data_IF_895705889674
#
_entry.id   IF_895705889674
#
_cell.length_a   1.000
_cell.length_b   1.000
_cell.length_c   1.000
_cell.angle_alpha   90.00
_cell.angle_beta   90.00
_cell.angle_gamma   90.00
#
_symmetry.space_group_name_H-M   'P 1'
#
loop_
_entity.id
_entity.type
_entity.pdbx_description
1 polymer ?
#
# COMPACT_ATOMS: atom_id res chain seq x y z
N UNK A 1 -9.00 10.18 5.82
CA UNK A 1 -7.69 10.57 5.86
C UNK A 1 -7.42 11.62 4.87
N UNK A 2 -7.43 11.36 3.86
CA UNK A 2 -6.56 11.75 2.24
C UNK A 2 -7.41 13.57 2.85
N UNK A 3 -8.88 13.50 2.93
CA UNK A 3 -9.19 14.81 3.17
C UNK A 3 -8.02 16.04 4.50
N UNK A 4 -7.71 15.22 5.54
CA UNK A 4 -6.92 15.89 6.30
C UNK A 4 -5.24 16.05 6.27
N UNK A 5 -4.92 15.30 5.23
CA UNK A 5 -3.59 15.22 4.40
C UNK A 5 -3.38 16.49 3.11
N UNK A 6 -4.74 16.72 2.57
CA UNK A 6 -4.46 17.68 1.94
C UNK A 6 -4.86 19.11 2.26
N UNK A 7 -5.19 19.61 3.65
CA UNK A 7 -4.83 20.58 4.16
C UNK A 7 -3.81 20.86 4.85
N UNK A 8 -2.53 20.02 4.94
CA UNK A 8 -0.95 19.84 5.55
C UNK A 8 -0.07 19.78 4.17
N UNK A 9 -0.29 19.50 3.56
CA UNK A 9 0.22 19.71 2.21
C UNK A 9 1.45 20.65 1.71
N UNK A 10 2.71 20.24 1.47
CA UNK A 10 3.61 21.78 0.68
C UNK A 10 2.73 22.22 -0.71
N UNK A 11 3.19 23.29 -0.79
CA UNK A 11 3.20 24.10 -2.17
C UNK A 11 4.03 22.91 -3.03
N UNK A 12 3.27 22.78 -4.34
CA UNK A 12 4.41 21.60 -5.33
C UNK A 12 3.83 19.92 -4.32
N UNK A 13 3.50 20.06 -3.68
CA UNK A 13 3.58 18.57 -3.23
C UNK A 13 3.13 17.49 -4.27
N UNK A 14 2.82 16.40 -3.92
CA UNK A 14 2.63 14.99 -4.50
C UNK A 14 1.94 13.81 -4.16
N UNK A 15 1.28 13.50 -4.31
CA UNK A 15 0.09 11.58 -3.81
C UNK A 15 0.24 11.33 -4.81
N UNK A 16 0.54 9.95 -4.24
CA UNK A 16 0.77 8.54 -5.32
C UNK A 16 -0.53 8.00 -4.85
N UNK A 17 -1.80 7.70 -5.48
CA UNK A 17 -2.39 6.97 -5.58
C UNK A 17 -2.33 5.53 -5.71
N UNK A 18 -1.73 4.52 -4.47
CA UNK A 18 -1.56 3.70 -4.80
C UNK A 18 -2.88 2.47 -4.30
N UNK A 19 -3.91 3.18 -3.78
CA UNK A 19 -5.31 2.53 -3.42
C UNK A 19 -5.74 3.63 -2.06
N UNK A 20 -7.10 2.47 -1.94
CA UNK A 20 -7.62 3.70 -0.99
C UNK A 20 -8.76 2.67 0.00
N UNK A 21 -7.71 1.28 0.30
CA UNK A 21 -8.28 0.63 1.33
C UNK A 21 -9.17 0.53 2.35
N UNK A 22 -9.30 1.99 2.92
CA UNK A 22 -10.41 2.39 3.53
C UNK A 22 -11.68 2.39 2.98
N UNK A 23 -12.15 2.56 2.13
CA UNK A 23 -13.34 2.60 0.71
C UNK A 23 -13.84 1.69 0.38
N UNK A 24 -12.87 -0.09 0.39
CA UNK A 24 -13.24 -1.00 -0.36
C UNK A 24 -14.39 -1.97 0.14
N UNK A 25 -14.64 -2.03 1.32
CA UNK A 25 -16.00 -2.39 2.45
C UNK A 25 -16.86 -1.63 1.94
N UNK A 26 -17.23 -0.76 1.92
CA UNK A 26 -18.44 0.39 1.63
C UNK A 26 -19.00 0.41 0.88
N UNK A 27 -20.69 0.07 1.46
CA UNK A 27 -21.89 0.23 0.43
C UNK A 27 -21.52 1.76 -0.64
N UNK A 28 -21.22 2.74 0.26
CA UNK A 28 -21.55 3.92 -0.28
C UNK A 28 -19.82 4.17 0.13
N UNK A 29 -19.07 5.04 -1.24
CA UNK A 29 -17.54 5.66 -0.81
C UNK A 29 -17.63 7.03 -0.12
N UNK A 30 -17.08 7.11 0.50
CA UNK A 30 -16.96 8.48 1.77
C UNK A 30 -16.47 9.33 0.54
N UNK A 31 -16.62 10.42 0.34
CA UNK A 31 -16.34 11.79 -0.57
C UNK A 31 -14.90 12.38 0.10
N UNK A 32 -14.41 13.00 -0.95
CA UNK A 32 -13.19 13.80 -0.55
C UNK A 32 -13.65 15.33 -0.48
N UNK A 33 -13.50 16.15 0.53
CA UNK A 33 -14.09 17.61 0.44
C UNK A 33 -12.87 19.05 0.17
N UNK A 34 -11.84 18.43 0.72
CA UNK A 34 -10.58 19.19 0.36
C UNK A 34 -9.92 19.49 -0.77
N UNK A 35 -10.63 18.96 -2.12
CA UNK A 35 -9.60 19.33 -3.40
C UNK A 35 -9.57 20.07 -3.87
N UNK A 36 -9.58 21.51 -3.59
CA UNK A 36 -9.30 23.00 -3.78
C UNK A 36 -7.70 23.24 -3.25
N UNK A 37 -7.22 22.13 -2.63
CA UNK A 37 -5.78 22.77 -1.96
C UNK A 37 -5.10 21.72 -3.14
N UNK A 38 -5.26 20.75 -3.93
CA UNK A 38 -5.06 20.90 -5.25
C UNK A 38 -4.34 21.57 -5.91
N UNK A 39 -5.25 22.55 -6.37
CA UNK A 39 -5.36 24.16 -6.92
C UNK A 39 -4.28 25.01 -6.39
N UNK A 40 -4.75 25.67 -4.76
CA UNK A 40 -4.43 26.82 -4.13
C UNK A 40 -2.71 26.11 -3.53
N UNK A 41 -2.17 24.55 -3.64
CA UNK A 41 -1.20 24.18 -3.57
C UNK A 41 -0.17 23.43 -4.90
N UNK A 42 -1.01 23.89 -6.11
CA UNK A 42 -0.28 23.14 -7.26
C UNK A 42 -0.15 21.55 -7.14
N UNK A 43 -0.63 20.66 -6.30
CA UNK A 43 -0.28 19.31 -5.85
C UNK A 43 -0.86 18.42 -7.34
N UNK A 44 0.24 17.91 -6.98
CA UNK A 44 -0.25 16.59 -8.37
C UNK A 44 -0.36 15.28 -7.66
N UNK A 45 -1.75 14.73 -7.41
CA UNK A 45 -1.99 13.99 -7.29
C UNK A 45 -2.73 12.86 -8.39
N UNK A 46 -1.68 11.31 -9.04
CA UNK A 46 -1.58 10.79 -9.89
C UNK A 46 -1.26 9.29 -8.81
N UNK A 47 -2.75 8.48 -9.29
CA UNK A 47 -2.84 7.21 -9.71
C UNK A 47 -1.81 6.22 -10.78
N UNK A 48 -1.92 4.66 -10.16
CA UNK A 48 -0.40 4.13 -10.96
C UNK A 48 -0.77 2.61 -10.64
N UNK A 49 -0.56 1.86 -11.44
CA UNK A 49 -0.66 0.38 -11.30
C UNK A 49 0.47 -0.30 -11.62
N UNK A 50 0.90 -1.51 -10.30
CA UNK A 50 2.04 -1.96 -10.60
C UNK A 50 2.25 -2.84 -11.83
N UNK A 51 1.35 -3.08 -12.53
CA UNK A 51 1.69 -4.01 -14.01
C UNK A 51 1.91 -3.07 -15.21
N UNK A 52 1.74 -1.63 -15.08
CA UNK A 52 2.18 -0.50 -15.84
C UNK A 52 4.23 -0.91 -15.82
N UNK A 53 4.53 -1.28 -14.70
CA UNK A 53 6.18 -1.29 -14.67
C UNK A 53 7.18 -2.15 -14.50
N UNK A 54 6.15 -3.86 -14.93
CA UNK A 54 6.82 -4.60 -14.67
C UNK A 54 8.14 -4.67 -15.68
N UNK A 55 8.47 -3.79 -16.74
CA UNK A 55 9.34 -3.49 -16.96
C UNK A 55 10.82 -3.22 -16.49
N UNK A 56 10.14 -2.45 -15.29
CA UNK A 56 11.04 -2.05 -14.30
C UNK A 56 11.69 -3.38 -13.18
N UNK A 57 11.07 -4.47 -13.23
CA UNK A 57 11.46 -5.45 -11.98
C UNK A 57 12.50 -6.10 -12.21
N UNK A 58 13.40 -6.18 -13.46
CA UNK A 58 14.71 -6.59 -13.35
C UNK A 58 15.12 -5.64 -12.56
N UNK A 59 15.82 -4.46 -12.86
CA UNK A 59 16.75 -3.49 -12.14
C UNK A 59 15.47 -3.19 -10.38
N UNK A 60 14.52 -3.90 -10.34
CA UNK A 60 14.57 -3.63 -8.88
C UNK A 60 15.01 -4.74 -7.84
N UNK A 61 15.00 -5.99 -8.89
CA UNK A 61 15.82 -6.98 -7.77
C UNK A 61 17.50 -6.69 -7.92
N UNK A 62 17.88 -6.19 -8.96
CA UNK A 62 19.56 -5.62 -8.51
C UNK A 62 20.01 -4.56 -7.52
N UNK A 63 18.41 -3.64 -7.51
CA UNK A 63 18.87 -2.54 -6.26
C UNK A 63 18.37 -3.06 -5.08
N UNK A 64 16.99 -4.39 -5.29
CA UNK A 64 16.97 -4.57 -3.09
C UNK A 64 16.88 -5.62 -2.63
N UNK A 65 17.26 -6.81 -3.79
CA UNK A 65 18.04 -8.15 -3.25
C UNK A 65 19.82 -7.71 -2.21
N UNK A 66 20.24 -6.87 -2.79
CA UNK A 66 21.97 -6.97 -1.86
C UNK A 66 21.41 -6.20 -0.60
N UNK A 67 20.44 -4.97 -0.91
CA UNK A 67 20.16 -4.14 0.77
C UNK A 67 19.69 -4.40 1.63
N UNK A 68 18.37 -6.15 0.89
CA UNK A 68 17.88 -6.85 2.03
C UNK A 68 19.10 -7.84 2.37
N UNK A 69 20.05 -8.49 1.80
CA UNK A 69 21.20 -8.99 2.07
C UNK A 69 22.41 -8.37 3.29
N UNK A 70 22.28 -7.12 3.40
CA UNK A 70 23.11 -5.92 4.05
C UNK A 70 22.30 -5.56 5.11
N UNK A 71 21.33 -5.94 5.31
CA UNK A 71 20.20 -5.52 6.12
C UNK A 71 19.92 -3.46 6.35
N UNK A 72 20.17 -3.59 4.77
CA UNK A 72 19.28 -2.11 4.78
C UNK A 72 18.05 -1.95 4.41
N UNK A 73 17.19 -2.88 4.28
CA UNK A 73 15.94 -2.89 4.28
C UNK A 73 15.85 -4.48 5.18
N UNK A 74 14.70 -4.26 5.78
CA UNK A 74 14.11 -5.17 7.03
C UNK A 74 12.16 -5.46 6.29
N UNK A 75 12.29 -6.27 6.53
CA UNK A 75 10.86 -6.78 5.91
C UNK A 75 10.48 -7.40 7.31
N UNK A 76 9.27 -7.42 7.09
CA UNK A 76 7.94 -7.90 8.13
C UNK A 76 6.75 -8.61 7.42
N UNK A 77 6.64 -9.79 8.63
CA UNK A 77 5.99 -10.72 7.92
C UNK A 77 4.82 -10.92 8.32
N UNK A 78 3.43 -11.20 9.09
CA UNK A 78 2.78 -11.92 9.91
C UNK A 78 1.88 -13.22 9.33
N UNK A 79 2.35 -14.48 9.55
CA UNK A 79 2.83 -15.60 9.46
C UNK A 79 1.24 -16.37 9.13
N UNK A 80 0.09 -16.99 8.71
CA UNK A 80 -0.45 -17.71 9.02
C UNK A 80 -0.39 -18.93 8.16
N UNK A 81 -0.42 -20.63 9.19
CA UNK A 81 -0.06 -21.90 9.02
C UNK A 81 -1.15 -21.97 7.79
N UNK A 82 -1.36 -23.24 6.99
CA UNK A 82 -2.30 -24.18 6.87
C UNK A 82 -3.34 -23.29 5.59
N UNK A 83 -3.56 -23.83 4.77
CA UNK A 83 -4.88 -23.42 3.77
C UNK A 83 -5.79 -22.94 4.32
N UNK A 84 -6.43 -23.37 5.35
CA UNK A 84 -7.64 -22.87 6.11
C UNK A 84 -7.61 -21.86 6.69
N UNK A 85 -6.12 -21.47 6.95
CA UNK A 85 -5.90 -20.00 7.91
C UNK A 85 -6.58 -18.96 6.49
N UNK A 86 -6.51 -19.01 5.57
CA UNK A 86 -6.17 -18.00 4.26
C UNK A 86 -7.59 -16.95 4.41
N UNK A 87 -9.07 -17.46 4.86
CA UNK A 87 -10.05 -17.01 4.64
C UNK A 87 -10.24 -15.54 5.64
N UNK A 88 -9.71 -16.29 6.91
CA UNK A 88 -9.13 -15.46 7.94
C UNK A 88 -8.30 -14.89 8.37
N UNK A 89 -7.13 -14.56 7.64
CA UNK A 89 -5.93 -13.92 6.84
C UNK A 89 -6.48 -13.15 6.44
N UNK A 90 -7.13 -13.61 5.15
CA UNK A 90 -7.50 -12.41 3.79
C UNK A 90 -8.64 -11.36 5.00
N UNK A 91 -9.46 -11.41 5.31
CA UNK A 91 -10.35 -10.66 6.28
C UNK A 91 -9.69 -10.04 7.56
N UNK A 92 -8.79 -10.65 7.88
CA UNK A 92 -7.53 -9.88 8.76
C UNK A 92 -7.10 -8.04 8.10
N UNK A 93 -6.90 -8.42 6.96
CA UNK A 93 -6.14 -6.96 6.37
C UNK A 93 -7.36 -5.87 6.41
N UNK A 94 -8.74 -5.96 6.26
CA UNK A 94 -9.79 -5.26 6.59
C UNK A 94 -9.96 -5.10 7.65
N UNK A 95 -9.15 -5.29 9.02
CA UNK A 95 -9.79 -4.72 9.87
C UNK A 95 -8.42 -4.75 10.93
N UNK A 96 -7.10 -3.99 9.67
CA UNK A 96 -5.88 -4.04 10.77
C UNK A 96 -5.17 -5.13 11.81
N UNK A 97 -5.89 -6.25 11.64
CA UNK A 97 -5.50 -7.40 11.83
C UNK A 97 -3.99 -7.76 12.42
N UNK A 98 -3.24 -7.82 10.91
CA UNK A 98 -1.97 -7.84 10.48
C UNK A 98 -0.87 -6.95 10.89
N UNK A 99 0.38 -7.52 11.18
CA UNK A 99 1.36 -6.82 11.56
C UNK A 99 2.27 -7.09 10.55
N UNK A 100 2.76 -6.27 9.60
CA UNK A 100 3.32 -6.70 8.05
C UNK A 100 3.24 -7.21 7.25
N UNK A 101 3.28 -7.92 6.15
CA UNK A 101 2.86 -8.18 5.23
C UNK A 101 2.42 -10.05 5.46
N UNK A 102 0.77 -9.77 5.72
CA UNK A 102 0.32 -11.22 5.48
C UNK A 102 0.63 -12.05 4.76
N UNK A 103 1.51 -13.42 5.25
CA UNK A 103 1.32 -14.79 4.06
C UNK A 103 0.77 -15.59 4.75
N UNK A 104 0.55 -16.77 3.86
CA UNK A 104 -0.12 -18.12 4.43
C UNK A 104 0.83 -18.94 4.20
N UNK A 105 1.54 -19.51 4.68
CA UNK A 105 2.24 -21.24 4.34
C UNK A 105 1.45 -22.18 3.91
N UNK A 106 1.11 -22.70 3.26
CA UNK A 106 0.29 -24.14 2.46
C UNK A 106 1.26 -25.26 3.23
N UNK A 107 2.11 -25.34 2.85
CA UNK A 107 3.31 -26.33 3.05
C UNK A 107 4.70 -25.68 3.26
N UNK A 108 5.55 -26.60 4.21
CA UNK A 108 6.62 -26.25 4.19
C UNK A 108 7.80 -27.70 3.31
N UNK A 109 8.61 -27.36 3.17
CA UNK A 109 9.83 -28.17 2.35
C UNK A 109 10.33 -28.74 3.80
#
# INVERSE_FOLDING_TARGET
>A
MLDAVLLNMRNHGRIAICGMISQYNLHKPEGVHNLMHLVIKRIRMEGFLVPDYYHLYPKFLEMVIPRIKEGKIIYVEDIAEGIESGPSALIGLFTGRNIGKQVVVVARE
#
